data_IF_362982907507
#
_entry.id   IF_362982907507
#
_cell.length_a   1.000
_cell.length_b   1.000
_cell.length_c   1.000
_cell.angle_alpha   90.00
_cell.angle_beta   90.00
_cell.angle_gamma   90.00
#
_symmetry.space_group_name_H-M   'P 1'
#
loop_
_entity.id
_entity.type
_entity.pdbx_description
1 polymer ?
#
# COMPACT_ATOMS: atom_id res chain seq x y z
N UNK A 1 -3.57 -8.52 -17.42
CA UNK A 1 -4.47 -8.03 -16.43
C UNK A 1 -4.14 -7.66 -15.04
N UNK A 2 -4.90 -6.15 -14.97
CA UNK A 2 -4.52 -5.48 -13.77
C UNK A 2 -4.84 -6.13 -12.18
N UNK A 3 -4.37 -6.94 -11.05
CA UNK A 3 -4.69 -7.57 -9.92
C UNK A 3 -4.41 -6.02 -8.88
N UNK A 4 -5.80 -6.10 -8.19
CA UNK A 4 -6.06 -5.00 -6.93
C UNK A 4 -5.34 -5.59 -6.05
N UNK A 5 -4.77 -4.78 -5.06
CA UNK A 5 -4.20 -5.17 -3.85
C UNK A 5 -5.39 -4.69 -2.88
N UNK A 6 -6.13 -5.30 -1.87
CA UNK A 6 -7.00 -5.27 -1.11
C UNK A 6 -7.01 -5.72 0.32
N UNK A 7 -7.48 -4.83 1.29
CA UNK A 7 -7.16 -5.08 2.52
C UNK A 7 -8.83 -5.42 2.99
N UNK A 8 -9.15 -6.66 3.66
CA UNK A 8 -10.27 -7.08 5.02
C UNK A 8 -10.30 -5.43 5.85
N UNK A 9 -12.00 -5.12 5.46
CA UNK A 9 -11.71 -3.75 6.73
C UNK A 9 -12.20 -4.14 7.85
N UNK A 10 -12.31 -5.68 8.14
CA UNK A 10 -12.33 -6.19 9.68
C UNK A 10 -10.71 -6.53 10.26
N UNK A 11 -10.50 -7.87 9.40
CA UNK A 11 -9.05 -7.86 9.92
C UNK A 11 -7.80 -7.39 9.44
N UNK A 12 -7.56 -6.77 9.00
CA UNK A 12 -6.48 -6.10 7.88
C UNK A 12 -5.66 -7.02 6.67
N UNK A 13 -6.17 -8.19 6.47
CA UNK A 13 -5.41 -9.28 6.11
C UNK A 13 -5.30 -8.92 4.12
N UNK A 14 -4.25 -9.10 3.70
CA UNK A 14 -4.25 -8.51 2.46
C UNK A 14 -5.09 -9.60 1.14
N UNK A 15 -4.84 -9.51 0.41
CA UNK A 15 -5.65 -10.21 -1.00
C UNK A 15 -5.64 -9.69 -1.81
N UNK A 16 -5.31 -10.55 -2.87
CA UNK A 16 -5.40 -9.90 -4.39
C UNK A 16 -6.56 -10.51 -5.06
N UNK A 17 -6.99 -9.06 -5.72
CA UNK A 17 -8.25 -9.23 -6.68
C UNK A 17 -8.32 -9.43 -8.38
N UNK A 18 -8.94 -9.80 -8.50
CA UNK A 18 -8.73 -9.90 -10.50
C UNK A 18 -9.32 -8.96 -10.68
N UNK A 19 -10.15 -7.71 -10.24
CA UNK A 19 -10.81 -6.65 -10.70
C UNK A 19 -10.99 -5.84 -9.74
N UNK A 20 -11.54 -4.82 -9.70
CA UNK A 20 -11.90 -3.68 -8.28
C UNK A 20 -13.08 -4.15 -7.25
N UNK A 21 -12.94 -3.66 -6.41
CA UNK A 21 -13.75 -4.63 -5.00
C UNK A 21 -15.07 -4.03 -5.59
N UNK A 22 -15.39 -2.76 -6.36
CA UNK A 22 -17.02 -2.57 -7.15
C UNK A 22 -17.63 -3.04 -8.05
N UNK A 23 -16.58 -3.71 -8.94
CA UNK A 23 -16.68 -4.52 -9.90
C UNK A 23 -17.25 -5.68 -9.66
N UNK A 24 -17.30 -6.34 -8.65
CA UNK A 24 -18.03 -7.48 -8.44
C UNK A 24 -19.27 -7.31 -7.48
N UNK A 25 -20.39 -8.29 -8.76
CA UNK A 25 -21.23 -8.33 -8.05
C UNK A 25 -21.60 -9.02 -7.05
N UNK A 26 -20.89 -9.96 -6.42
CA UNK A 26 -20.47 -10.64 -5.18
C UNK A 26 -18.73 -10.77 -4.80
N UNK A 27 -18.70 -10.08 -3.91
CA UNK A 27 -17.36 -9.90 -3.42
C UNK A 27 -16.86 -10.99 -2.87
N UNK A 28 -15.90 -11.98 -3.17
CA UNK A 28 -15.48 -13.37 -2.64
C UNK A 28 -15.21 -12.82 -0.89
N UNK A 29 -15.17 -14.15 -0.61
CA UNK A 29 -15.25 -13.92 1.26
C UNK A 29 -13.55 -13.92 1.36
N UNK A 30 -13.62 -13.11 2.88
CA UNK A 30 -12.26 -12.98 3.39
C UNK A 30 -11.65 -14.48 3.70
N UNK A 31 -10.73 -15.17 4.00
CA UNK A 31 -9.97 -16.43 4.07
C UNK A 31 -9.86 -16.70 5.48
N UNK A 32 -9.18 -15.19 6.10
CA UNK A 32 -9.40 -15.25 7.40
C UNK A 32 -10.38 -14.98 8.67
N UNK A 33 -11.84 -14.09 7.87
CA UNK A 33 -12.91 -13.68 8.80
C UNK A 33 -13.95 -13.74 8.55
N UNK A 34 -14.01 -14.42 6.79
CA UNK A 34 -15.35 -14.97 5.91
C UNK A 34 -16.12 -13.66 5.80
N UNK A 35 -16.15 -12.51 6.47
CA UNK A 35 -16.48 -11.43 5.40
C UNK A 35 -16.26 -10.72 4.17
N UNK A 36 -17.04 -10.05 3.33
CA UNK A 36 -16.98 -9.36 2.37
C UNK A 36 -16.16 -8.24 2.00
N UNK A 37 -15.79 -7.93 3.16
CA UNK A 37 -15.88 -6.20 3.13
C UNK A 37 -14.21 -5.52 2.83
N UNK A 38 -14.20 -4.94 1.85
CA UNK A 38 -12.28 -5.46 1.20
C UNK A 38 -12.18 -3.34 1.21
N UNK A 39 -11.11 -2.66 1.45
CA UNK A 39 -10.85 -1.79 1.26
C UNK A 39 -9.60 -2.03 0.00
N UNK A 40 -9.18 -0.55 -1.07
CA UNK A 40 -7.78 -1.19 -1.71
C UNK A 40 -6.81 -1.09 -0.83
N UNK A 41 -5.89 -1.27 -1.36
CA UNK A 41 -4.53 -1.29 -0.17
C UNK A 41 -3.97 -0.14 -1.29
N UNK A 42 -3.66 1.15 -0.99
CA UNK A 42 -3.29 2.03 -1.92
C UNK A 42 -1.69 2.50 -2.06
N UNK A 43 -1.33 2.18 -0.82
CA UNK A 43 0.10 1.92 -0.89
C UNK A 43 0.68 1.08 -1.89
N UNK A 44 -0.27 -0.06 -1.64
CA UNK A 44 0.60 -1.68 -2.87
C UNK A 44 0.06 -1.42 -4.05
N UNK A 45 -1.18 -0.63 -4.26
CA UNK A 45 -1.53 -0.25 -5.55
C UNK A 45 -0.96 0.85 -6.36
N UNK A 46 -0.14 1.75 -5.47
CA UNK A 46 0.50 3.16 -5.91
C UNK A 46 2.11 2.82 -6.24
N UNK A 47 2.66 1.98 -5.61
CA UNK A 47 3.90 1.64 -5.20
C UNK A 47 4.48 1.37 -6.54
N UNK A 48 5.51 1.30 -7.32
CA UNK A 48 6.17 0.75 -8.53
C UNK A 48 6.99 0.06 -7.85
N UNK A 49 6.87 -1.33 -8.10
CA UNK A 49 7.75 -2.30 -7.91
C UNK A 49 9.54 -2.45 -8.85
N UNK A 50 9.42 -0.84 -9.82
CA UNK A 50 10.28 -1.26 -11.03
C UNK A 50 11.61 -0.29 -10.25
N UNK A 51 11.04 0.73 -9.19
CA UNK A 51 11.60 1.77 -8.61
C UNK A 51 13.51 1.02 -8.29
N UNK A 52 14.30 2.41 -8.15
CA UNK A 52 15.14 1.92 -7.97
C UNK A 52 15.87 1.81 -6.47
N UNK A 53 16.49 1.06 -6.16
CA UNK A 53 17.12 0.38 -5.18
C UNK A 53 17.45 1.85 -4.08
N UNK A 54 17.11 1.80 -2.54
CA UNK A 54 17.94 2.26 -1.97
C UNK A 54 17.98 1.85 -0.83
N UNK A 55 19.41 2.77 -0.27
CA UNK A 55 20.11 2.41 1.02
C UNK A 55 20.19 3.43 2.20
N UNK A 56 18.75 4.03 2.13
CA UNK A 56 18.39 4.75 3.35
C UNK A 56 18.61 4.40 4.68
N UNK A 57 18.98 4.60 6.02
CA UNK A 57 18.56 4.17 7.13
C UNK A 57 17.45 3.89 7.69
N UNK A 58 16.07 4.00 7.47
CA UNK A 58 14.94 3.87 7.26
C UNK A 58 14.69 2.27 7.02
N UNK A 59 15.91 1.67 6.20
CA UNK A 59 15.89 -0.15 6.61
C UNK A 59 17.26 -0.26 7.15
N UNK A 60 18.01 -1.18 7.68
CA UNK A 60 18.77 -2.00 7.98
C UNK A 60 19.41 -2.98 6.60
N UNK A 61 18.59 -2.55 5.62
CA UNK A 61 18.56 -3.51 4.44
C UNK A 61 18.19 -3.17 3.13
N UNK A 62 18.63 -3.26 2.05
CA UNK A 62 18.89 -2.59 0.88
C UNK A 62 17.05 -2.96 -0.03
N UNK A 63 16.34 -1.23 0.24
CA UNK A 63 14.87 -2.02 -0.11
C UNK A 63 14.73 -0.94 -1.36
N UNK A 64 13.35 -0.16 -1.81
CA UNK A 64 12.97 0.39 -2.83
C UNK A 64 12.86 1.86 -2.70
N UNK A 65 13.36 2.91 -3.18
CA UNK A 65 12.64 4.13 -2.60
C UNK A 65 10.78 4.24 -3.11
N UNK A 66 10.32 4.93 -2.12
CA UNK A 66 9.06 5.14 -1.46
C UNK A 66 8.60 3.57 -0.56
N UNK A 67 9.34 2.70 -0.09
CA UNK A 67 8.49 1.81 0.41
C UNK A 67 8.47 2.44 1.55
N UNK A 68 7.32 2.06 2.51
CA UNK A 68 7.27 1.95 3.72
C UNK A 68 8.04 2.47 5.11
N UNK A 69 8.66 3.88 5.66
CA UNK A 69 9.56 4.15 6.57
C UNK A 69 10.41 4.56 5.50
N UNK A 70 11.01 4.30 4.76
CA UNK A 70 11.85 5.06 3.57
C UNK A 70 11.91 6.41 4.01
N UNK A 71 12.98 7.26 3.72
CA UNK A 71 13.73 8.33 3.67
C UNK A 71 13.64 9.27 2.31
N UNK A 72 13.28 8.48 1.58
CA UNK A 72 12.66 9.09 0.21
C UNK A 72 11.38 8.80 -0.69
N UNK A 73 10.76 9.81 -0.75
CA UNK A 73 9.89 9.49 -1.60
C UNK A 73 9.70 8.85 -2.75
N UNK A 74 8.48 8.84 -3.80
CA UNK A 74 8.90 8.31 -4.97
C UNK A 74 9.15 9.63 -6.24
N UNK A 75 9.44 10.56 -5.73
CA UNK A 75 9.73 11.93 -6.86
C UNK A 75 11.46 12.08 -5.98
N UNK A 76 12.37 11.42 -5.39
CA UNK A 76 13.33 11.50 -4.49
C UNK A 76 13.70 12.38 -3.83
N UNK A 77 12.07 13.30 -3.11
CA UNK A 77 12.35 14.41 -2.26
C UNK A 77 12.25 13.50 -0.41
N UNK A 78 13.12 14.32 0.47
CA UNK A 78 12.86 13.50 1.48
C UNK A 78 12.04 13.52 2.38
N UNK A 79 12.05 12.56 3.21
CA UNK A 79 11.06 11.99 3.83
C UNK A 79 11.54 11.48 5.26
N UNK A 80 10.73 12.36 6.51
CA UNK A 80 11.13 12.00 7.91
C UNK A 80 10.38 11.66 8.82
N UNK A 81 10.27 11.20 9.85
CA UNK A 81 10.12 10.26 11.34
C UNK A 81 9.59 11.94 11.17
N UNK A 82 7.97 12.38 11.56
CA UNK A 82 7.55 13.45 11.86
C UNK A 82 6.63 13.85 10.62
N UNK A 83 6.74 13.31 9.42
CA UNK A 83 5.97 13.82 8.12
C UNK A 83 4.95 13.30 7.92
N UNK A 84 3.40 13.69 7.68
CA UNK A 84 2.40 12.93 7.70
C UNK A 84 2.39 11.84 6.82
N UNK A 85 3.08 11.47 5.88
CA UNK A 85 3.19 10.57 4.69
C UNK A 85 4.44 9.46 5.32
N UNK A 86 5.32 9.66 6.53
CA UNK A 86 6.47 8.57 6.54
C UNK A 86 5.58 6.94 7.28
N UNK A 87 4.74 7.30 7.84
CA UNK A 87 4.47 5.82 8.30
C UNK A 87 2.96 5.13 7.84
N UNK A 88 2.10 6.31 7.26
CA UNK A 88 0.74 6.23 7.04
C UNK A 88 0.63 5.18 5.47
N UNK A 89 0.43 4.77 5.47
CA UNK A 89 -0.08 3.70 4.05
C UNK A 89 -1.19 3.92 3.79
N UNK A 90 -2.29 5.32 3.89
CA UNK A 90 -3.06 5.61 3.70
C UNK A 90 -3.12 7.11 3.07
N UNK A 91 -1.98 7.69 3.66
CA UNK A 91 -1.66 8.95 3.11
C UNK A 91 -1.64 9.22 1.33
N UNK A 92 -2.68 9.50 0.83
CA UNK A 92 -2.89 9.92 -0.66
C UNK A 92 -2.25 11.41 -1.04
N UNK A 93 -1.11 12.23 -0.14
CA UNK A 93 -0.93 13.36 -0.82
C UNK A 93 -1.95 14.56 -0.86
N UNK A 94 -3.51 14.16 -0.79
CA UNK A 94 -4.63 15.27 -0.76
C UNK A 94 -4.43 15.50 0.67
N UNK A 95 -3.92 16.51 1.33
CA UNK A 95 -4.52 17.38 2.37
C UNK A 95 -5.81 17.34 2.62
N UNK A 96 -6.69 17.21 3.99
CA UNK A 96 -8.11 17.55 3.90
C UNK A 96 -8.43 18.88 3.47
#
# INVERSE_FOLDING_TARGET
MTRYHVRCRHCATRRCLRKHPDQFARLPRCSVCGRRTYRLDRWMNRRDTTKTRCDCEGYWFPHRQSSLFCWYRSDGTGRFPGDTDFADRNYDGLAA
#
